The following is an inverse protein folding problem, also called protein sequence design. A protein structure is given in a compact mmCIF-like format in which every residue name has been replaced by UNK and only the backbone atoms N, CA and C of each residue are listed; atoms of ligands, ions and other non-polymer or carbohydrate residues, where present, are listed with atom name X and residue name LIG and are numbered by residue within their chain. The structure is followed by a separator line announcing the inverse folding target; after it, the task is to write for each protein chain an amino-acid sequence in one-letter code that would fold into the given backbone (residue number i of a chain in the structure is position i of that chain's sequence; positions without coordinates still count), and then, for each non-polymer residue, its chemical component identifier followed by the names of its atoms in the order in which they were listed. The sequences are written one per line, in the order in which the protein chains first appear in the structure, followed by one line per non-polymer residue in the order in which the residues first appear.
data_IF_624713843431
#
_entry.id   IF_624713843431
#
_cell.length_a   1.000
_cell.length_b   1.000
_cell.length_c   1.000
_cell.angle_alpha   90.00
_cell.angle_beta   90.00
_cell.angle_gamma   90.00
#
_symmetry.space_group_name_H-M   'P 1'
#
loop_
_entity.id
_entity.type
_entity.pdbx_description
1 polymer ?
#
# COMPACT_ATOMS: atom_id res chain seq x y z
N UNK A 1 36.21 -1.00 0.89
CA UNK A 1 36.36 -0.61 -0.07
C UNK A 1 37.07 0.35 0.25
N UNK A 2 38.54 0.95 -0.29
CA UNK A 2 39.26 2.07 -0.23
C UNK A 2 39.10 2.81 -1.26
N UNK A 3 38.73 4.25 -1.32
CA UNK A 3 37.90 5.07 -2.26
C UNK A 3 39.16 5.68 -2.96
N UNK A 4 39.70 5.53 -3.94
CA UNK A 4 40.87 6.13 -5.07
C UNK A 4 40.56 7.65 -4.36
N UNK A 5 41.89 8.43 -4.71
CA UNK A 5 41.55 9.79 -4.54
C UNK A 5 41.42 10.41 -5.58
N UNK A 6 41.41 10.08 -6.73
CA UNK A 6 41.84 10.11 -8.34
C UNK A 6 40.24 9.65 -8.91
N UNK A 7 39.42 9.30 -8.16
CA UNK A 7 37.98 8.93 -8.28
C UNK A 7 37.13 10.02 -8.76
N UNK A 8 37.14 11.66 -8.49
CA UNK A 8 36.47 12.31 -9.00
C UNK A 8 37.35 13.19 -10.10
N UNK A 9 38.35 12.92 -10.65
CA UNK A 9 38.87 13.14 -11.80
C UNK A 9 38.47 12.40 -12.94
N UNK A 10 38.20 11.15 -12.61
CA UNK A 10 38.45 9.84 -13.36
C UNK A 10 36.55 10.34 -13.63
N UNK A 11 35.60 10.97 -12.74
CA UNK A 11 34.03 10.81 -13.01
C UNK A 11 33.95 12.62 -13.34
N UNK A 12 35.26 13.45 -13.43
CA UNK A 12 34.54 14.71 -13.93
C UNK A 12 35.18 14.51 -15.67
N UNK A 13 36.20 14.19 -16.01
CA UNK A 13 36.69 13.41 -17.23
C UNK A 13 35.88 12.88 -18.26
N UNK A 14 35.52 11.58 -17.39
CA UNK A 14 33.92 11.47 -17.92
C UNK A 14 32.64 11.75 -18.24
N UNK A 15 32.77 13.03 -17.78
CA UNK A 15 31.43 13.99 -17.79
C UNK A 15 31.73 14.88 -18.80
N UNK A 16 33.08 15.33 -18.84
CA UNK A 16 33.57 16.02 -19.81
C UNK A 16 33.66 15.64 -21.59
N UNK A 17 34.08 14.85 -21.78
CA UNK A 17 33.62 14.07 -22.61
C UNK A 17 34.74 12.72 -23.09
N UNK A 18 35.87 13.08 -22.14
CA UNK A 18 36.50 12.10 -22.09
C UNK A 18 38.19 12.17 -21.50
N UNK A 19 38.67 10.31 -21.18
CA UNK A 19 39.71 10.22 -20.62
C UNK A 19 41.04 10.72 -20.82
N UNK A 20 41.99 11.37 -20.25
CA UNK A 20 43.42 11.52 -20.65
C UNK A 20 43.98 10.26 -20.73
N UNK A 21 45.17 10.37 -21.64
CA UNK A 21 45.87 9.21 -21.24
C UNK A 21 46.91 8.95 -20.22
N UNK A 22 47.00 9.52 -19.16
CA UNK A 22 47.19 9.41 -18.03
C UNK A 22 46.26 8.67 -17.23
N UNK A 23 45.00 9.03 -17.31
CA UNK A 23 43.97 8.72 -16.51
C UNK A 23 43.65 7.46 -16.95
N UNK A 24 43.48 7.07 -17.71
CA UNK A 24 43.67 5.59 -18.94
C UNK A 24 44.16 4.57 -18.63
N UNK A 25 45.67 4.72 -17.82
CA UNK A 25 46.40 4.31 -17.31
C UNK A 25 46.37 3.74 -16.13
N UNK A 26 45.89 4.51 -14.97
CA UNK A 26 45.27 4.81 -14.18
C UNK A 26 44.08 3.40 -13.84
N UNK A 27 42.78 3.86 -14.45
CA UNK A 27 41.96 2.74 -14.66
C UNK A 27 42.21 1.62 -14.86
N UNK A 28 42.89 0.69 -16.05
CA UNK A 28 43.81 0.28 -16.28
C UNK A 28 43.88 -1.00 -14.74
N UNK A 29 44.64 0.00 -13.87
CA UNK A 29 45.64 -0.50 -12.66
C UNK A 29 44.30 -0.79 -11.74
N UNK A 30 43.33 -0.10 -11.43
CA UNK A 30 42.69 0.49 -10.07
C UNK A 30 41.43 0.21 -10.41
N UNK A 31 40.71 -0.94 -9.95
CA UNK A 31 39.23 -1.73 -9.59
C UNK A 31 38.28 -0.82 -9.63
N UNK A 32 38.88 -0.02 -8.06
CA UNK A 32 37.30 0.90 -8.18
C UNK A 32 37.14 1.82 -8.81
N UNK A 33 38.20 2.89 -9.33
CA UNK A 33 38.07 3.80 -10.58
C UNK A 33 37.57 3.03 -11.78
N UNK A 34 38.14 1.99 -11.91
CA UNK A 34 37.32 0.99 -13.14
C UNK A 34 35.68 0.13 -12.97
N UNK A 35 35.71 0.77 -11.61
CA UNK A 35 33.87 0.31 -11.83
C UNK A 35 33.13 1.57 -11.31
N UNK A 36 33.62 2.90 -11.09
CA UNK A 36 33.34 4.19 -11.03
C UNK A 36 33.00 4.34 -12.72
N UNK A 37 34.07 3.87 -13.81
CA UNK A 37 33.90 4.52 -15.18
C UNK A 37 32.20 3.57 -15.79
N UNK A 38 32.60 2.19 -15.14
CA UNK A 38 31.08 1.25 -15.54
C UNK A 38 30.11 1.96 -15.12
N UNK A 39 29.75 2.50 -13.51
CA UNK A 39 29.19 3.47 -13.43
C UNK A 39 28.57 4.45 -13.77
N UNK A 40 29.29 5.33 -13.97
CA UNK A 40 29.75 6.83 -14.59
C UNK A 40 28.90 6.70 -16.27
N UNK A 41 29.13 5.62 -16.68
CA UNK A 41 28.95 4.83 -18.23
C UNK A 41 27.59 4.74 -18.69
N UNK A 42 27.30 4.17 -17.94
CA UNK A 42 25.77 3.38 -17.64
C UNK A 42 25.15 4.42 -17.28
N UNK A 43 25.16 5.41 -16.30
CA UNK A 43 24.03 6.53 -16.22
C UNK A 43 24.52 7.69 -17.59
N UNK A 44 25.32 7.92 -18.05
CA UNK A 44 25.78 8.55 -18.98
C UNK A 44 24.78 8.46 -20.02
N UNK A 45 24.39 6.62 -20.26
CA UNK A 45 23.61 6.03 -21.19
C UNK A 45 22.40 6.14 -20.82
N UNK A 46 21.83 6.34 -20.26
CA UNK A 46 20.36 6.42 -19.35
C UNK A 46 20.25 7.70 -19.31
N UNK A 47 20.95 8.88 -19.29
CA UNK A 47 21.11 10.32 -19.44
C UNK A 47 20.87 10.78 -21.23
N UNK A 48 21.12 9.27 -22.30
CA UNK A 48 20.94 9.91 -23.75
C UNK A 48 19.29 9.44 -23.60
N UNK A 49 18.72 8.74 -23.13
CA UNK A 49 17.22 8.58 -23.18
C UNK A 49 16.73 9.81 -22.40
N UNK A 50 16.00 10.63 -23.45
CA UNK A 50 14.93 11.72 -23.63
C UNK A 50 14.24 11.34 -22.05
N UNK A 51 14.19 12.17 -20.84
CA UNK A 51 14.03 12.19 -19.79
C UNK A 51 12.42 12.37 -19.98
N UNK A 52 11.28 11.36 -19.76
CA UNK A 52 10.21 11.91 -19.67
C UNK A 52 9.58 12.77 -19.18
N UNK A 53 8.55 13.46 -19.73
CA UNK A 53 7.94 14.89 -19.69
C UNK A 53 7.79 15.04 -17.95
N UNK A 54 8.07 15.56 -17.21
CA UNK A 54 8.37 16.09 -16.08
C UNK A 54 6.84 16.36 -16.00
N UNK A 55 6.22 17.42 -16.44
CA UNK A 55 4.67 17.36 -16.47
C UNK A 55 3.84 16.31 -16.84
N UNK A 56 4.07 15.00 -17.29
CA UNK A 56 3.88 13.98 -17.93
C UNK A 56 3.39 13.35 -15.93
N UNK A 57 4.58 13.08 -15.94
CA UNK A 57 5.16 12.30 -14.87
C UNK A 57 4.25 13.18 -13.17
N UNK A 58 4.53 14.23 -13.24
CA UNK A 58 3.62 14.72 -12.45
C UNK A 58 2.14 14.80 -12.59
N UNK A 59 2.09 15.07 -13.42
CA UNK A 59 -0.04 14.65 -13.86
C UNK A 59 -0.21 13.08 -13.10
N UNK A 60 0.56 12.59 -13.70
CA UNK A 60 0.02 10.94 -13.34
C UNK A 60 0.08 10.96 -11.77
N UNK A 61 1.46 11.14 -11.20
CA UNK A 61 0.86 11.44 -9.47
C UNK A 61 0.26 12.00 -9.02
N UNK A 62 -0.12 13.17 -9.14
CA UNK A 62 -1.37 13.64 -8.66
C UNK A 62 -2.55 13.44 -8.93
N UNK A 63 -2.82 12.51 -10.13
CA UNK A 63 -4.01 12.12 -10.50
C UNK A 63 -4.54 10.09 -9.22
N UNK A 64 -3.34 9.83 -8.90
CA UNK A 64 -2.82 8.63 -8.02
C UNK A 64 -3.31 9.18 -6.57
N UNK A 65 -2.52 10.81 -6.22
CA UNK A 65 -2.91 11.09 -5.17
C UNK A 65 -4.24 11.61 -4.70
N UNK A 66 -4.80 12.14 -5.89
CA UNK A 66 -6.21 12.47 -5.90
C UNK A 66 -7.07 11.51 -5.51
N UNK A 67 -7.02 10.51 -6.12
CA UNK A 67 -7.69 9.13 -6.09
C UNK A 67 -7.41 8.32 -4.91
N UNK A 68 -6.53 8.47 -4.02
CA UNK A 68 -6.04 8.07 -2.93
C UNK A 68 -6.90 8.92 -1.63
N UNK A 69 -6.43 10.33 -1.76
CA UNK A 69 -7.49 10.89 -1.20
C UNK A 69 -8.85 10.60 -1.01
N UNK A 70 -9.45 10.74 -2.22
CA UNK A 70 -10.93 10.71 -2.61
C UNK A 70 -11.53 8.94 -1.49
N UNK A 71 -10.62 8.39 -1.84
CA UNK A 71 -11.08 6.76 -1.28
C UNK A 71 -11.09 6.56 -0.22
N UNK A 72 -9.92 7.11 1.02
CA UNK A 72 -10.01 7.13 2.42
C UNK A 72 -11.63 7.63 3.06
N UNK A 73 -12.24 8.29 2.39
CA UNK A 73 -13.35 8.79 3.26
C UNK A 73 -14.27 7.55 3.07
N UNK A 74 -14.66 6.93 2.05
CA UNK A 74 -15.17 5.65 1.36
C UNK A 74 -14.95 4.54 2.09
N UNK A 75 -13.76 4.35 2.54
CA UNK A 75 -13.36 3.55 3.52
C UNK A 75 -13.71 3.56 4.98
N UNK A 76 -13.82 5.00 5.62
CA UNK A 76 -14.33 5.05 6.86
C UNK A 76 -15.93 4.84 7.02
N UNK A 77 -16.41 5.28 5.77
CA UNK A 77 -17.97 5.58 5.92
C UNK A 77 -18.69 4.13 5.73
N UNK A 78 -17.83 3.06 4.92
CA UNK A 78 -17.89 1.71 4.86
C UNK A 78 -17.76 0.66 6.33
N UNK A 79 -16.83 1.38 7.29
CA UNK A 79 -16.94 0.57 8.44
C UNK A 79 -17.75 1.00 9.08
N UNK A 80 -18.36 2.57 9.66
CA UNK A 80 -19.52 3.49 10.10
C UNK A 80 -20.46 2.48 9.62
N UNK A 81 -21.23 1.91 8.33
CA UNK A 81 -22.18 1.61 8.33
C UNK A 81 -22.58 -0.08 8.61
N UNK A 82 -20.87 -0.56 8.78
CA UNK A 82 -21.40 -2.02 9.22
C UNK A 82 -21.41 -2.21 10.28
N UNK A 83 -20.51 -0.92 11.86
CA UNK A 83 -20.50 -1.10 12.80
C UNK A 83 -22.44 -0.53 13.00
N UNK A 84 -22.88 0.20 12.44
CA UNK A 84 -24.24 0.94 13.06
C UNK A 84 -25.35 0.06 12.02
N UNK A 85 -24.96 -1.13 11.28
CA UNK A 85 -26.12 -1.58 11.16
C UNK A 85 -25.77 -3.06 12.42
N UNK A 86 -24.80 -3.58 12.42
CA UNK A 86 -24.40 -4.47 13.85
C UNK A 86 -25.04 -3.77 15.16
N UNK A 87 -24.82 -2.84 15.79
CA UNK A 87 -25.74 -2.63 16.36
C UNK A 87 -27.25 -2.15 16.56
N UNK A 88 -27.34 -1.85 15.11
CA UNK A 88 -29.36 -2.17 14.72
C UNK A 88 -29.95 -2.91 14.79
N UNK A 89 -29.42 -4.31 13.97
CA UNK A 89 -29.29 -5.18 14.40
C UNK A 89 -29.48 -6.29 15.63
N UNK A 90 -28.70 -5.69 17.00
CA UNK A 90 -28.41 -6.31 17.99
C UNK A 90 -29.48 -5.64 18.76
N UNK A 91 -29.90 -4.08 19.20
CA UNK A 91 -30.86 -3.43 19.44
C UNK A 91 -32.64 -4.42 18.88
N UNK A 92 -32.80 -4.63 17.62
CA UNK A 92 -33.40 -5.33 17.10
C UNK A 92 -34.18 -6.38 17.68
N UNK A 93 -33.28 -7.34 17.72
CA UNK A 93 -33.04 -8.38 18.55
C UNK A 93 -34.38 -8.31 19.66
N UNK A 94 -34.25 -8.07 20.59
CA UNK A 94 -35.16 -7.72 21.92
C UNK A 94 -36.98 -6.85 21.19
N UNK A 95 -36.80 -6.01 20.47
CA UNK A 95 -38.28 -5.66 19.71
C UNK A 95 -38.69 -6.66 19.42
N UNK A 96 -38.11 -7.52 18.09
CA UNK A 96 -38.22 -8.12 17.54
C UNK A 96 -38.96 -9.85 18.08
N UNK A 97 -38.48 -10.31 19.63
CA UNK A 97 -38.11 -11.12 20.60
C UNK A 97 -39.61 -10.98 20.90
N UNK A 98 -40.15 -9.81 21.74
CA UNK A 98 -41.20 -9.38 22.22
C UNK A 98 -42.77 -9.53 21.16
N UNK A 99 -42.08 -8.80 20.04
CA UNK A 99 -43.06 -8.93 18.61
C UNK A 99 -43.72 -10.17 18.67
N UNK A 100 -42.57 -11.28 18.15
CA UNK A 100 -42.53 -12.79 17.89
C UNK A 100 -43.00 -13.19 19.15
N UNK A 101 -43.27 -13.13 20.10
CA UNK A 101 -43.77 -13.90 21.66
C UNK A 101 -45.06 -13.65 21.29
N UNK A 102 -45.73 -12.22 21.21
CA UNK A 102 -47.38 -12.48 20.98
C UNK A 102 -47.92 -12.82 20.07
N UNK A 103 -47.46 -13.17 19.02
CA UNK A 103 -48.04 -13.84 17.60
C UNK A 103 -47.71 -15.48 18.10
N UNK A 104 -46.44 -15.74 18.38
CA UNK A 104 -46.35 -17.24 18.38
C UNK A 104 -46.34 -18.20 19.78
N UNK A 105 -47.15 -17.46 20.37
CA UNK A 105 -47.23 -18.20 21.71
C UNK A 105 -47.76 -19.38 21.85
N UNK A 106 -48.26 -20.09 20.90
CA UNK A 106 -49.04 -21.60 21.26
C UNK A 106 -48.38 -22.63 20.03
N UNK A 107 -46.90 -22.31 19.02
CA UNK A 107 -46.57 -22.80 18.62
C UNK A 107 -44.84 -23.25 19.05
N UNK A 108 -44.44 -23.73 20.18
CA UNK A 108 -43.36 -24.74 19.67
C UNK A 108 -42.21 -23.75 21.06
N UNK A 109 -41.12 -25.04 21.21
CA UNK A 109 -40.63 -25.35 22.32
C UNK A 109 -39.28 -23.72 22.56
N UNK A 110 -39.84 -22.93 23.64
CA UNK A 110 -39.17 -21.79 24.18
C UNK A 110 -37.43 -21.91 23.58
N UNK A 111 -36.57 -23.13 24.33
CA UNK A 111 -35.13 -22.97 23.65
C UNK A 111 -34.20 -22.95 22.49
N UNK A 112 -35.39 -23.29 21.53
CA UNK A 112 -34.41 -23.49 20.29
C UNK A 112 -34.76 -22.14 19.38
N UNK A 113 -35.06 -21.17 19.93
CA UNK A 113 -34.98 -19.38 19.14
C UNK A 113 -34.35 -18.62 19.36
N UNK A 114 -33.51 -18.85 21.03
CA UNK A 114 -33.00 -17.82 21.33
C UNK A 114 -31.56 -18.25 20.96
N UNK A 115 -31.17 -19.57 21.06
CA UNK A 115 -29.96 -19.99 20.60
C UNK A 115 -29.04 -20.17 19.33
N UNK A 116 -30.08 -20.17 18.45
CA UNK A 116 -29.89 -20.15 16.59
C UNK A 116 -30.04 -18.39 16.50
N UNK A 117 -30.81 -17.25 16.90
CA UNK A 117 -30.89 -15.92 16.99
C UNK A 117 -29.11 -15.44 17.34
N UNK A 118 -28.77 -15.83 18.75
CA UNK A 118 -27.46 -15.73 19.23
C UNK A 118 -26.36 -16.31 18.17
N UNK A 119 -26.63 -17.70 17.59
CA UNK A 119 -25.16 -17.79 16.83
C UNK A 119 -25.25 -16.93 15.50
N UNK A 120 -26.16 -17.10 15.20
CA UNK A 120 -26.68 -15.84 13.60
C UNK A 120 -25.88 -14.62 14.29
N UNK A 121 -26.08 -14.28 14.96
CA UNK A 121 -25.79 -12.39 15.00
C UNK A 121 -24.05 -12.42 15.49
N UNK A 122 -23.46 -13.55 16.13
CA UNK A 122 -22.10 -14.06 16.49
C UNK A 122 -21.34 -14.19 15.29
N UNK A 123 -22.14 -14.71 14.20
CA UNK A 123 -21.43 -15.41 12.96
C UNK A 123 -21.37 -13.99 11.70
N UNK A 124 -22.35 -13.64 12.07
CA UNK A 124 -22.55 -12.06 11.29
C UNK A 124 -21.44 -11.11 11.80
N UNK A 125 -21.47 -11.03 12.97
CA UNK A 125 -20.56 -10.03 13.65
C UNK A 125 -18.95 -10.68 13.39
N UNK A 126 -18.68 -11.79 13.57
CA UNK A 126 -17.52 -12.41 13.58
C UNK A 126 -17.12 -12.29 11.81
N UNK A 127 -17.80 -12.78 11.09
CA UNK A 127 -17.88 -12.32 9.47
C UNK A 127 -17.62 -11.01 8.74
N UNK A 128 -18.33 -10.12 9.59
CA UNK A 128 -17.91 -8.52 9.10
C UNK A 128 -16.53 -8.11 9.70
N UNK A 129 -16.09 -8.59 10.84
CA UNK A 129 -15.00 -7.95 11.50
C UNK A 129 -13.59 -9.03 10.45
N UNK A 130 -13.81 -10.19 10.17
CA UNK A 130 -13.45 -10.58 8.94
C UNK A 130 -12.70 -10.04 7.73
N UNK A 131 -14.18 -10.26 7.47
CA UNK A 131 -14.12 -9.10 5.86
C UNK A 131 -13.77 -7.69 5.80
N UNK A 132 -13.85 -7.08 6.75
CA UNK A 132 -13.12 -5.79 7.18
C UNK A 132 -11.44 -5.64 7.26
N UNK A 133 -10.57 -6.98 8.42
CA UNK A 133 -9.78 -7.02 8.62
C UNK A 133 -8.76 -7.96 7.34
N UNK A 134 -9.52 -8.38 6.55
CA UNK A 134 -8.87 -9.05 5.16
C UNK A 134 -9.04 -8.30 3.93
N UNK A 135 -9.23 -6.66 3.81
CA UNK A 135 -9.72 -5.76 2.98
C UNK A 135 -8.70 -4.52 3.15
N UNK A 136 -8.76 -4.42 4.48
CA UNK A 136 -7.23 -3.63 4.86
C UNK A 136 -5.63 -4.15 4.43
N UNK A 137 -5.31 -3.30 3.54
CA UNK A 137 -3.87 -4.35 3.14
C UNK A 137 -3.12 -3.71 4.16
N UNK A 138 -2.19 -4.76 4.78
CA UNK A 138 -1.68 -4.31 5.35
C UNK A 138 -1.05 -2.88 5.26
N UNK A 139 -0.38 -1.76 6.34
CA UNK A 139 0.14 -0.54 5.90
C UNK A 139 1.85 -1.51 5.85
N UNK A 140 2.14 -1.48 4.75
CA UNK A 140 3.27 -1.77 4.39
C UNK A 140 4.37 -0.82 4.93
N UNK A 141 4.89 -0.64 5.47
CA UNK A 141 5.96 -0.08 6.46
C UNK A 141 7.29 -0.20 5.52
N UNK A 142 6.85 0.69 4.55
CA UNK A 142 7.91 0.90 3.69
C UNK A 142 8.71 1.68 4.29
N UNK A 143 9.72 1.67 4.83
CA UNK A 143 11.17 2.71 5.47
C UNK A 143 11.11 3.71 4.51
#
# INVERSE_FOLDING_TARGET
MRRCERDREVAAALRGGGLSAELSGHVAECAGCRETVRVTRALLAVRAVEPPDAGVVWRRVQEEVLLRRATRPLAVMRVLSAVFLGVLAVWAVPVMWVLVRGHLGDLGPEWVTGTVVSAVMIGVGVLGLWYVGRRTPSPVLKY
#
